data_IF_338346766616
#
_entry.id   IF_338346766616
#
_cell.length_a   1.000
_cell.length_b   1.000
_cell.length_c   1.000
_cell.angle_alpha   90.00
_cell.angle_beta   90.00
_cell.angle_gamma   90.00
#
_symmetry.space_group_name_H-M   'P 1'
#
loop_
_entity.id
_entity.type
_entity.pdbx_description
1 polymer ?
#
# COMPACT_ATOMS: atom_id res chain seq x y z
N UNK A 1 15.40 -20.33 -1.84
CA UNK A 1 14.52 -19.54 -2.74
C UNK A 1 13.40 -20.73 -3.47
N UNK A 2 13.93 -21.70 -4.04
CA UNK A 2 12.64 -22.94 -4.23
C UNK A 2 11.61 -23.12 -3.53
N UNK A 3 12.00 -22.79 -1.86
CA UNK A 3 10.66 -22.87 -1.24
C UNK A 3 9.66 -21.45 -1.15
N UNK A 4 9.87 -20.22 -1.23
CA UNK A 4 9.17 -19.00 -1.43
C UNK A 4 8.48 -19.43 -2.68
N UNK A 5 9.34 -19.31 -3.52
CA UNK A 5 8.86 -19.15 -5.38
C UNK A 5 7.65 -20.54 -4.74
N UNK A 6 7.65 -21.36 -4.55
CA UNK A 6 6.45 -22.20 -4.86
C UNK A 6 5.12 -22.02 -3.92
N UNK A 7 5.30 -21.53 -3.05
CA UNK A 7 4.46 -20.71 -1.92
C UNK A 7 4.17 -19.03 -2.52
N UNK A 8 4.40 -18.82 -3.30
CA UNK A 8 4.01 -17.38 -4.21
C UNK A 8 3.11 -17.85 -5.40
N UNK A 9 3.66 -19.03 -5.99
CA UNK A 9 3.28 -19.57 -7.67
C UNK A 9 1.89 -20.05 -6.64
N UNK A 10 1.44 -20.94 -5.65
CA UNK A 10 0.22 -21.69 -5.50
C UNK A 10 -0.43 -20.60 -4.43
N UNK A 11 0.05 -19.35 -3.92
CA UNK A 11 -1.03 -18.08 -3.56
C UNK A 11 -1.61 -17.57 -4.94
N UNK A 12 -0.74 -17.17 -5.90
CA UNK A 12 -1.33 -16.58 -6.85
C UNK A 12 -2.43 -17.67 -8.13
N UNK A 13 -2.04 -18.74 -8.11
CA UNK A 13 -3.37 -19.43 -9.12
C UNK A 13 -4.69 -19.57 -8.08
N UNK A 14 -4.25 -19.70 -6.95
CA UNK A 14 -5.74 -20.72 -5.82
C UNK A 14 -6.36 -18.84 -5.12
N UNK A 15 -5.70 -18.07 -5.17
CA UNK A 15 -6.03 -16.71 -4.10
C UNK A 15 -5.95 -15.38 -4.83
N UNK A 16 -5.88 -15.48 -6.26
CA UNK A 16 -5.19 -13.78 -6.55
C UNK A 16 -6.59 -14.15 -7.44
N UNK A 17 -7.23 -13.31 -7.64
CA UNK A 17 -8.86 -12.20 -8.74
C UNK A 17 -7.96 -12.00 -9.97
N UNK A 18 -8.35 -12.38 -10.82
CA UNK A 18 -7.34 -11.37 -12.06
C UNK A 18 -8.04 -9.93 -11.89
N UNK A 19 -9.46 -9.98 -12.43
CA UNK A 19 -10.22 -8.75 -12.27
C UNK A 19 -10.53 -8.21 -11.23
N UNK A 20 -10.27 -6.71 -10.92
CA UNK A 20 -10.99 -6.35 -9.97
C UNK A 20 -11.74 -5.09 -10.14
N UNK A 21 -12.94 -4.51 -9.56
CA UNK A 21 -13.47 -3.82 -9.72
C UNK A 21 -13.56 -2.74 -8.67
N UNK A 22 -14.05 -1.28 -8.46
CA UNK A 22 -14.21 -0.32 -7.82
C UNK A 22 -15.42 1.10 -8.41
N UNK A 23 -15.54 1.64 -7.72
CA UNK A 23 -16.60 2.84 -8.03
C UNK A 23 -15.84 4.40 -7.08
N UNK A 24 -15.89 5.18 -8.26
CA UNK A 24 -15.06 6.20 -8.12
C UNK A 24 -15.79 7.32 -8.51
N UNK A 25 -15.97 8.41 -7.83
CA UNK A 25 -17.07 9.61 -8.03
C UNK A 25 -18.32 8.83 -9.19
N UNK A 26 -18.70 8.02 -8.74
CA UNK A 26 -20.09 7.19 -9.61
C UNK A 26 -19.58 6.69 -10.89
N UNK A 27 -18.34 6.22 -11.20
CA UNK A 27 -17.82 5.71 -11.99
C UNK A 27 -17.05 4.70 -12.04
N UNK A 28 -18.16 3.26 -12.43
CA UNK A 28 -17.68 2.04 -12.24
C UNK A 28 -15.74 1.43 -13.49
N UNK A 29 -14.97 1.44 -12.24
CA UNK A 29 -13.55 1.33 -12.86
C UNK A 29 -13.32 -0.39 -12.87
N UNK A 30 -12.81 -0.84 -13.71
CA UNK A 30 -12.49 -2.48 -13.85
C UNK A 30 -10.20 -2.43 -14.02
N UNK A 31 -10.24 -3.13 -13.65
CA UNK A 31 -8.79 -3.17 -13.77
C UNK A 31 -8.32 -4.87 -13.31
N UNK A 32 -7.08 -5.16 -13.83
CA UNK A 32 -6.48 -6.63 -13.62
C UNK A 32 -5.39 -6.41 -13.09
N UNK A 33 -5.21 -7.11 -11.84
CA UNK A 33 -4.13 -7.73 -11.09
C UNK A 33 -3.14 -8.71 -11.96
N UNK A 34 -2.04 -8.39 -12.05
CA UNK A 34 -0.85 -9.28 -12.98
C UNK A 34 -0.19 -10.17 -12.11
N UNK A 35 0.29 -9.91 -10.73
CA UNK A 35 1.16 -10.58 -10.06
C UNK A 35 1.34 -9.95 -8.96
N UNK A 36 1.95 -10.80 -7.58
CA UNK A 36 2.91 -9.72 -6.86
C UNK A 36 3.97 -8.58 -6.92
N UNK A 37 4.37 -9.23 -7.53
CA UNK A 37 5.81 -7.88 -8.26
C UNK A 37 5.31 -7.28 -9.17
N UNK A 38 4.78 -7.24 -9.97
CA UNK A 38 3.98 -6.37 -10.96
C UNK A 38 2.80 -5.73 -10.42
N UNK A 39 2.25 -6.14 -9.58
CA UNK A 39 1.30 -5.46 -9.05
C UNK A 39 0.01 -5.65 -10.39
N UNK A 40 -0.23 -4.32 -11.38
CA UNK A 40 -0.85 -4.56 -12.76
C UNK A 40 0.27 -3.71 -13.55
N UNK A 41 -0.16 -4.20 -14.97
CA UNK A 41 0.56 -3.82 -16.24
C UNK A 41 0.23 -2.31 -16.54
N UNK A 42 0.94 -1.16 -16.12
CA UNK A 42 0.60 0.33 -16.42
C UNK A 42 0.20 0.74 -17.56
N UNK A 43 0.29 -0.13 -18.87
CA UNK A 43 -0.24 0.97 -19.87
C UNK A 43 -2.01 -0.25 -20.27
N UNK A 44 -1.76 -1.51 -19.77
CA UNK A 44 -3.15 -1.68 -19.77
C UNK A 44 -4.35 -1.46 -18.63
N UNK A 45 -3.65 -0.90 -17.80
CA UNK A 45 -4.57 -0.04 -16.43
C UNK A 45 -5.08 1.36 -16.82
N UNK A 46 -3.58 2.26 -17.68
CA UNK A 46 -4.20 3.55 -18.18
C UNK A 46 -5.09 2.98 -19.11
N UNK A 47 -5.24 2.32 -20.04
CA UNK A 47 -6.31 1.31 -20.88
C UNK A 47 -8.08 1.47 -20.49
N UNK A 48 -7.95 0.39 -19.54
CA UNK A 48 -9.10 0.25 -19.06
C UNK A 48 -10.03 1.21 -18.15
N UNK A 49 -9.12 2.70 -17.29
CA UNK A 49 -9.42 3.81 -16.58
C UNK A 49 -10.09 4.67 -17.78
N UNK A 50 -9.34 4.85 -18.92
CA UNK A 50 -9.70 5.90 -20.41
C UNK A 50 -11.35 5.43 -20.82
N UNK A 51 -11.23 3.95 -21.21
CA UNK A 51 -12.25 3.86 -21.41
C UNK A 51 -13.81 3.98 -20.32
N UNK A 52 -13.13 3.91 -19.02
CA UNK A 52 -14.67 4.39 -18.06
C UNK A 52 -14.64 5.28 -18.12
N UNK A 53 -13.55 6.31 -17.95
CA UNK A 53 -13.59 7.86 -17.47
C UNK A 53 -13.86 8.63 -18.60
N UNK A 54 -13.92 8.28 -19.79
CA UNK A 54 -14.17 8.92 -21.25
C UNK A 54 -13.38 10.14 -21.41
N UNK A 55 -11.98 10.22 -20.74
CA UNK A 55 -11.20 11.08 -21.09
C UNK A 55 -10.04 10.30 -21.52
N UNK A 56 -8.80 11.12 -21.80
CA UNK A 56 -7.12 10.79 -21.56
C UNK A 56 -6.58 11.22 -20.85
N UNK A 57 -5.98 10.29 -19.96
CA UNK A 57 -4.90 11.00 -18.96
C UNK A 57 -4.03 11.99 -19.32
N UNK A 58 -3.61 12.94 -18.89
CA UNK A 58 -2.56 13.77 -19.73
C UNK A 58 -1.19 12.92 -19.24
N UNK A 59 -0.32 14.04 -20.00
CA UNK A 59 1.33 13.29 -19.48
C UNK A 59 1.66 13.73 -18.16
N UNK A 60 1.36 14.50 -17.08
CA UNK A 60 1.41 14.69 -16.11
C UNK A 60 1.26 13.66 -15.00
N UNK A 61 -0.12 13.66 -15.15
CA UNK A 61 -1.00 12.15 -14.31
C UNK A 61 -0.36 11.01 -14.83
N UNK A 62 -0.09 10.65 -16.48
CA UNK A 62 0.93 9.41 -16.31
C UNK A 62 2.13 9.59 -15.81
N UNK A 63 2.50 10.32 -15.95
CA UNK A 63 4.25 10.35 -14.90
C UNK A 63 3.67 9.98 -13.62
N UNK A 64 2.97 11.27 -13.04
CA UNK A 64 2.94 10.36 -11.27
C UNK A 64 2.31 9.36 -11.27
N UNK A 65 1.37 8.78 -11.93
CA UNK A 65 0.87 7.48 -11.97
C UNK A 65 2.55 6.50 -11.72
N UNK A 66 3.06 6.50 -12.97
CA UNK A 66 4.35 5.48 -12.99
C UNK A 66 5.29 5.64 -11.68
N UNK A 67 5.21 6.92 -11.36
CA UNK A 67 6.57 6.95 -10.57
C UNK A 67 6.24 6.42 -9.00
N UNK A 68 4.55 6.42 -8.69
CA UNK A 68 3.72 5.67 -7.57
C UNK A 68 3.76 4.70 -7.94
N UNK A 69 3.10 3.63 -9.08
CA UNK A 69 3.53 2.49 -9.24
C UNK A 69 4.42 1.97 -8.55
N UNK A 70 5.85 2.32 -9.36
CA UNK A 70 7.52 2.19 -9.55
C UNK A 70 7.30 1.93 -7.78
N UNK A 71 7.66 3.18 -7.05
CA UNK A 71 7.52 3.51 -5.78
C UNK A 71 7.17 2.32 -4.89
N UNK A 72 5.43 1.88 -5.18
CA UNK A 72 4.92 0.52 -4.25
C UNK A 72 5.31 -0.44 -4.45
N UNK A 73 5.65 -0.66 -5.66
CA UNK A 73 6.59 -2.25 -6.30
C UNK A 73 7.95 -2.48 -5.86
N UNK A 74 8.70 -1.34 -5.66
CA UNK A 74 10.13 -1.37 -5.01
C UNK A 74 10.04 -1.74 -3.43
N UNK A 75 9.09 -0.89 -2.62
CA UNK A 75 8.85 -0.89 -1.54
C UNK A 75 8.47 -2.65 -1.36
N UNK A 76 7.07 -2.97 -1.88
CA UNK A 76 6.61 -4.23 -1.70
C UNK A 76 7.55 -5.36 -1.55
N UNK A 77 8.27 -5.32 -2.42
CA UNK A 77 9.34 -6.18 -3.23
C UNK A 77 10.89 -6.13 -1.85
N UNK A 78 11.03 -5.16 -0.79
CA UNK A 78 12.04 -4.61 0.38
C UNK A 78 11.00 -5.33 1.16
N UNK A 79 9.73 -5.32 1.49
CA UNK A 79 8.98 -5.87 2.77
C UNK A 79 8.74 -7.17 2.70
N UNK A 80 8.78 -8.04 1.27
CA UNK A 80 9.04 -9.34 0.85
C UNK A 80 10.16 -9.99 1.19
N UNK A 81 11.34 -9.07 0.75
CA UNK A 81 12.63 -9.95 1.40
C UNK A 81 12.94 -9.92 2.71
N UNK A 82 12.30 -8.95 3.53
CA UNK A 82 12.34 -8.23 5.02
C UNK A 82 11.97 -8.86 5.70
N UNK A 83 10.85 -9.77 5.59
CA UNK A 83 9.56 -10.89 5.98
C UNK A 83 10.36 -12.38 6.09
N UNK A 84 10.37 -12.16 4.37
CA UNK A 84 11.13 -13.72 4.58
C UNK A 84 12.41 -14.19 5.35
N UNK A 85 13.55 -12.95 5.56
CA UNK A 85 14.54 -12.76 5.57
C UNK A 85 14.48 -13.32 7.80
N UNK A 86 13.78 -12.73 8.21
CA UNK A 86 12.86 -13.19 9.45
C UNK A 86 13.17 -14.08 9.53
N UNK A 87 11.87 -14.73 9.17
CA UNK A 87 11.25 -16.24 8.72
C UNK A 87 12.07 -17.26 8.32
N UNK A 88 13.17 -17.15 7.67
CA UNK A 88 14.10 -18.51 7.64
C UNK A 88 15.45 -18.65 8.72
N UNK A 89 15.59 -17.22 9.62
CA UNK A 89 15.86 -17.14 10.80
C UNK A 89 15.15 -18.46 11.82
N UNK A 90 14.30 -18.83 11.89
CA UNK A 90 13.27 -19.69 12.25
C UNK A 90 13.29 -21.12 11.63
N UNK A 91 13.70 -22.07 12.58
CA UNK A 91 14.40 -23.44 11.64
C UNK A 91 12.79 -23.91 11.88
N UNK A 92 11.68 -23.66 11.16
CA UNK A 92 10.48 -23.92 11.57
C UNK A 92 9.50 -23.90 10.50
N UNK A 93 9.39 -24.73 9.28
CA UNK A 93 8.76 -25.10 7.77
C UNK A 93 7.62 -25.01 7.85
N UNK A 94 6.26 -25.24 9.30
CA UNK A 94 5.16 -25.03 9.28
C UNK A 94 5.22 -23.86 9.60
N UNK A 95 6.02 -22.78 10.60
CA UNK A 95 6.03 -21.77 10.99
C UNK A 95 5.87 -20.66 9.90
N UNK A 96 7.26 -21.02 8.73
CA UNK A 96 7.64 -20.07 7.88
C UNK A 96 6.24 -19.98 7.05
N UNK A 97 5.78 -20.86 6.40
CA UNK A 97 4.82 -21.28 5.37
C UNK A 97 3.53 -20.62 5.87
N UNK A 98 3.02 -20.94 7.22
CA UNK A 98 1.67 -20.01 7.86
C UNK A 98 1.98 -18.55 7.89
N UNK A 99 3.52 -17.78 8.52
CA UNK A 99 3.04 -17.01 8.32
C UNK A 99 3.42 -16.05 7.09
N UNK A 100 4.01 -16.97 6.19
CA UNK A 100 4.49 -16.01 4.58
C UNK A 100 3.01 -16.30 4.00
N UNK A 101 2.53 -17.08 4.07
CA UNK A 101 1.25 -17.00 3.61
C UNK A 101 0.06 -16.01 3.98
N UNK A 102 0.08 -16.05 4.97
CA UNK A 102 -0.24 -14.65 6.02
C UNK A 102 0.11 -13.30 5.34
N UNK A 103 1.14 -13.18 5.22
CA UNK A 103 1.69 -12.00 4.37
C UNK A 103 1.59 -12.02 2.69
N UNK A 104 1.35 -12.95 2.36
CA UNK A 104 0.83 -13.11 0.92
C UNK A 104 -0.50 -12.45 0.63
N UNK A 105 -1.84 -12.94 1.59
CA UNK A 105 -2.79 -12.52 1.66
C UNK A 105 -2.86 -11.23 1.98
N UNK A 106 -2.29 -10.32 2.94
CA UNK A 106 -2.47 -8.81 3.66
C UNK A 106 -1.84 -8.45 2.38
N UNK A 107 -0.41 -8.54 1.62
CA UNK A 107 -0.14 -7.72 0.66
C UNK A 107 -0.88 -7.71 -0.76
N UNK A 108 -1.54 -8.79 -0.87
CA UNK A 108 -2.68 -8.75 -2.09
C UNK A 108 -3.51 -7.57 -1.59
N UNK A 109 -4.32 -7.54 -0.75
CA UNK A 109 -5.33 -7.20 0.29
C UNK A 109 -5.19 -5.56 0.03
N UNK A 110 -3.59 -5.21 0.97
CA UNK A 110 -3.85 -4.22 0.72
C UNK A 110 -3.23 -3.19 -0.20
N UNK A 111 -2.98 -4.17 -0.98
CA UNK A 111 -2.55 -3.54 -2.68
C UNK A 111 -3.41 -2.95 -3.36
N UNK A 112 -4.41 -3.71 -3.10
CA UNK A 112 -6.04 -3.84 -3.73
C UNK A 112 -6.75 -2.33 -3.37
N UNK A 113 -6.35 -2.75 -2.14
CA UNK A 113 -7.44 -1.68 -0.79
C UNK A 113 -6.34 0.08 -2.04
N UNK A 114 -5.28 -0.45 -1.70
CA UNK A 114 -4.76 1.28 -2.41
C UNK A 114 -5.15 1.46 -3.73
N UNK A 115 -5.36 0.63 -4.58
CA UNK A 115 -5.36 0.77 -5.80
C UNK A 115 -7.06 1.48 -6.22
N UNK A 116 -8.05 0.34 -5.79
CA UNK A 116 -9.36 0.92 -5.32
C UNK A 116 -9.54 2.12 -4.95
N UNK A 117 -8.98 2.35 -3.94
CA UNK A 117 -9.75 3.24 -2.79
C UNK A 117 -9.30 4.59 -2.93
N UNK A 118 -7.71 4.61 -3.62
CA UNK A 118 -6.30 5.78 -3.13
C UNK A 118 -6.29 6.62 -4.24
N UNK A 119 -5.82 5.23 -5.21
CA UNK A 119 -4.88 5.39 -6.30
C UNK A 119 -5.84 5.47 -7.61
N UNK A 120 -6.74 5.28 -7.92
CA UNK A 120 -7.69 5.52 -9.23
C UNK A 120 -8.43 7.12 -8.87
N UNK A 121 -8.73 6.93 -7.79
CA UNK A 121 -9.18 8.42 -7.11
C UNK A 121 -7.98 9.83 -7.35
N UNK A 122 -7.14 9.25 -6.81
CA UNK A 122 -5.79 10.46 -7.31
C UNK A 122 -5.66 10.59 -8.61
N UNK A 123 -5.61 9.28 -9.04
CA UNK A 123 -5.27 9.62 -10.75
C UNK A 123 -6.43 10.71 -11.30
N UNK A 124 -7.71 10.77 -10.94
CA UNK A 124 -8.61 11.43 -11.68
C UNK A 124 -8.31 13.10 -11.03
N UNK A 125 -7.79 13.47 -9.72
CA UNK A 125 -7.74 14.39 -9.31
C UNK A 125 -5.93 15.01 -9.99
N UNK A 126 -5.32 14.48 -10.44
CA UNK A 126 -3.88 15.06 -11.29
C UNK A 126 -4.80 15.23 -12.13
N UNK A 127 -5.98 14.30 -12.61
CA UNK A 127 -6.22 14.74 -14.16
C UNK A 127 -6.81 16.27 -14.68
N UNK A 128 -7.87 16.19 -13.83
CA UNK A 128 -8.48 17.48 -13.23
C UNK A 128 -7.87 18.50 -12.53
N UNK A 129 -6.98 18.88 -12.37
CA UNK A 129 -6.20 19.84 -11.49
C UNK A 129 -7.02 20.02 -10.36
N UNK A 130 -7.52 18.80 -9.47
CA UNK A 130 -8.40 19.25 -8.47
C UNK A 130 -7.44 19.14 -7.19
N UNK A 131 -6.86 20.82 -6.64
CA UNK A 131 -6.14 21.19 -5.53
C UNK A 131 -6.96 20.63 -4.20
N UNK A 132 -8.00 20.04 -4.01
CA UNK A 132 -9.09 20.24 -2.55
C UNK A 132 -9.89 18.77 -2.54
N UNK A 133 -9.61 17.64 -1.74
CA UNK A 133 -10.02 16.71 -1.34
C UNK A 133 -10.81 17.20 -0.23
N UNK A 134 -12.37 16.72 -0.25
CA UNK A 134 -13.45 16.76 0.74
C UNK A 134 -13.38 15.35 1.42
N UNK A 135 -13.84 15.74 2.40
CA UNK A 135 -13.98 14.37 3.65
C UNK A 135 -14.04 14.60 5.07
N UNK A 136 -15.11 14.52 5.40
CA UNK A 136 -15.76 14.49 6.61
C UNK A 136 -16.11 15.94 6.59
N UNK A 137 -16.65 16.71 6.26
CA UNK A 137 -17.01 18.14 6.13
C UNK A 137 -15.45 19.17 6.21
N UNK A 138 -14.02 18.62 6.29
CA UNK A 138 -12.86 19.12 6.31
C UNK A 138 -12.52 18.86 4.50
N UNK A 139 -11.32 20.23 4.13
CA UNK A 139 -10.69 20.13 3.25
C UNK A 139 -8.95 20.37 3.46
N UNK A 140 -8.72 18.99 2.56
CA UNK A 140 -7.44 18.98 2.09
C UNK A 140 -6.68 18.78 1.14
N UNK A 141 -5.33 19.90 0.90
CA UNK A 141 -4.82 19.38 -0.61
C UNK A 141 -4.42 17.84 -0.85
N UNK A 142 -5.08 17.63 -2.21
CA UNK A 142 -5.17 16.84 -2.47
C UNK A 142 -3.83 16.05 -2.56
N UNK A 143 -2.37 16.22 -2.88
CA UNK A 143 -1.29 16.56 -3.10
C UNK A 143 -0.46 15.77 -1.74
N UNK A 144 -0.86 16.86 -0.74
CA UNK A 144 -0.61 16.83 0.95
C UNK A 144 -1.22 15.46 1.28
N UNK A 145 -2.35 15.07 0.96
CA UNK A 145 -3.30 13.88 1.31
C UNK A 145 -3.24 12.76 1.09
N UNK A 146 -2.80 12.46 -0.80
CA UNK A 146 -2.14 11.27 -0.93
C UNK A 146 -0.98 11.33 -0.40
N UNK A 147 0.15 11.96 -0.50
CA UNK A 147 1.25 11.63 0.45
C UNK A 147 0.70 10.77 1.91
N UNK A 148 -0.08 11.39 2.92
CA UNK A 148 -0.46 10.71 3.79
C UNK A 148 -1.08 9.43 3.43
N UNK A 149 -1.75 8.93 2.84
CA UNK A 149 -2.39 7.78 2.15
C UNK A 149 -1.51 6.99 1.99
N UNK A 150 -0.25 7.21 1.28
CA UNK A 150 0.89 6.15 0.99
C UNK A 150 1.64 6.07 2.27
N UNK A 151 1.87 6.98 3.44
CA UNK A 151 2.43 6.88 4.61
C UNK A 151 1.99 5.55 5.18
N UNK A 152 0.14 5.83 5.63
CA UNK A 152 -0.68 4.97 5.94
C UNK A 152 -0.23 3.69 5.50
N UNK A 153 -0.29 3.75 4.02
CA UNK A 153 0.22 2.33 3.20
C UNK A 153 1.49 1.64 4.35
N UNK A 154 2.34 2.35 3.65
CA UNK A 154 3.42 1.60 4.13
C UNK A 154 3.82 1.20 5.70
N UNK A 155 3.25 2.30 6.64
CA UNK A 155 3.25 2.01 8.40
C UNK A 155 2.06 0.80 8.50
N UNK A 156 0.79 0.29 7.85
CA UNK A 156 0.26 -0.63 7.87
C UNK A 156 1.15 -2.14 7.51
N UNK A 157 1.91 -2.45 6.37
CA UNK A 157 2.81 -3.55 6.59
C UNK A 157 4.08 -3.31 7.93
N UNK A 158 4.25 -2.17 7.85
CA UNK A 158 5.64 -2.54 9.33
C UNK A 158 4.45 -3.11 10.41
N UNK A 159 3.51 -2.58 10.48
CA UNK A 159 2.75 -3.03 11.48
C UNK A 159 2.10 -4.37 11.61
N UNK A 160 1.79 -5.16 10.45
CA UNK A 160 1.83 -6.24 9.98
C UNK A 160 2.99 -7.00 10.27
N UNK A 161 4.46 -6.55 9.83
CA UNK A 161 5.68 -7.46 10.12
C UNK A 161 5.96 -7.59 11.75
N UNK A 162 5.67 -6.15 12.52
CA UNK A 162 5.88 -6.47 13.81
C UNK A 162 4.90 -7.03 14.78
N UNK A 163 4.16 -7.43 14.09
CA UNK A 163 2.60 -8.32 15.21
C UNK A 163 3.64 -9.77 14.89
N UNK A 164 3.83 -9.93 13.57
CA UNK A 164 4.65 -11.48 13.04
C UNK A 164 5.77 -11.87 13.95
N UNK A 165 6.86 -10.62 14.15
CA UNK A 165 7.95 -10.81 14.71
C UNK A 165 7.46 -11.21 16.02
N UNK A 166 6.44 -10.57 16.85
CA UNK A 166 6.35 -10.76 18.23
C UNK A 166 6.02 -12.51 18.20
N UNK A 167 5.24 -12.60 17.17
CA UNK A 167 4.43 -14.13 17.76
C UNK A 167 5.75 -14.87 17.35
N UNK A 168 6.87 -14.69 16.51
CA UNK A 168 8.34 -15.61 15.92
C UNK A 168 8.78 -15.55 17.34
N UNK A 169 9.16 -14.28 17.82
CA UNK A 169 9.98 -13.97 19.57
C UNK A 169 9.08 -14.83 20.77
N UNK A 170 7.49 -15.44 20.39
CA UNK A 170 6.99 -15.60 21.34
C UNK A 170 7.33 -17.63 21.53
N UNK A 171 7.52 -17.89 20.33
CA UNK A 171 7.20 -19.29 19.54
C UNK A 171 9.17 -19.63 19.63
N UNK A 172 10.31 -18.20 19.37
CA UNK A 172 11.80 -18.70 19.86
C UNK A 172 11.83 -17.47 20.76
N UNK A 173 12.01 -17.69 22.10
CA UNK A 173 11.99 -16.63 22.81
C UNK A 173 13.98 -16.54 22.82
N UNK A 174 14.60 -17.12 22.59
CA UNK A 174 15.82 -16.97 22.63
C UNK A 174 16.59 -16.34 21.45
N UNK A 175 15.63 -16.54 20.08
CA UNK A 175 16.49 -15.77 19.09
C UNK A 175 16.39 -14.43 19.25
N UNK A 176 18.01 -13.83 19.88
CA UNK A 176 18.39 -12.84 19.70
C UNK A 176 18.30 -11.68 18.43
N UNK A 177 18.34 -12.04 17.34
CA UNK A 177 18.21 -11.36 16.16
C UNK A 177 16.73 -10.93 15.81
N UNK A 178 15.85 -12.08 16.10
CA UNK A 178 14.45 -11.73 16.33
C UNK A 178 13.83 -10.06 17.73
N UNK A 179 14.74 -10.62 18.87
CA UNK A 179 14.41 -9.70 19.67
C UNK A 179 14.77 -8.05 19.67
N UNK A 180 16.05 -8.10 18.94
CA UNK A 180 16.99 -6.79 18.51
C UNK A 180 15.41 -5.77 17.45
N UNK A 181 15.18 -6.78 16.87
CA UNK A 181 14.50 -6.32 15.51
C UNK A 181 12.87 -5.93 16.02
N UNK A 182 12.33 -6.62 16.93
CA UNK A 182 11.41 -6.06 18.03
C UNK A 182 11.49 -4.78 18.55
N UNK A 183 12.29 -4.85 19.02
CA UNK A 183 12.97 -3.53 20.15
C UNK A 183 12.76 -2.56 19.24
N UNK A 184 13.19 -2.73 17.79
CA UNK A 184 13.75 -1.49 16.58
C UNK A 184 12.26 -1.32 16.23
N UNK A 185 11.43 -2.13 15.61
CA UNK A 185 9.73 -1.88 15.27
C UNK A 185 9.07 -0.70 16.80
N UNK A 186 9.45 -1.49 17.75
CA UNK A 186 8.53 -0.95 18.99
C UNK A 186 9.04 0.84 18.85
N UNK A 187 9.66 1.65 18.72
CA UNK A 187 10.57 2.75 18.72
C UNK A 187 9.73 3.30 17.47
N UNK A 188 10.38 2.74 16.39
CA UNK A 188 9.64 3.44 14.32
C UNK A 188 8.48 3.34 14.88
N UNK A 189 7.40 2.36 15.22
CA UNK A 189 6.21 2.68 14.95
C UNK A 189 5.67 3.70 15.55
N UNK A 190 6.06 4.14 16.65
CA UNK A 190 5.45 5.17 17.76
C UNK A 190 5.67 6.66 16.77
N UNK A 191 7.18 6.88 16.35
CA UNK A 191 7.70 7.83 14.90
C UNK A 191 6.34 7.85 14.28
N UNK A 192 6.12 6.61 13.42
CA UNK A 192 5.58 6.91 12.50
C UNK A 192 3.81 7.25 12.98
N UNK A 193 3.49 7.24 13.45
CA UNK A 193 2.23 7.63 14.25
C UNK A 193 2.30 8.95 14.90
N UNK A 194 3.05 9.80 15.11
CA UNK A 194 3.39 10.75 15.34
C UNK A 194 3.75 11.71 13.30
N UNK A 195 4.24 11.43 12.80
CA UNK A 195 4.24 11.45 11.27
C UNK A 195 3.52 11.46 10.66
N UNK A 196 1.86 10.47 10.87
CA UNK A 196 0.62 10.61 10.56
C UNK A 196 0.25 11.58 10.60
N UNK A 197 0.00 11.50 12.26
CA UNK A 197 -0.71 13.16 12.38
C UNK A 197 -0.18 14.34 11.79
N UNK A 198 1.16 14.60 11.55
CA UNK A 198 1.87 15.62 11.58
C UNK A 198 1.26 16.12 9.76
N UNK A 199 1.59 15.01 8.96
CA UNK A 199 0.93 15.05 7.30
C UNK A 199 -0.25 15.15 7.53
N UNK A 200 -1.34 14.74 8.12
CA UNK A 200 -2.57 15.11 8.20
C UNK A 200 -3.22 16.70 8.62
N UNK A 201 -2.22 16.87 9.40
CA UNK A 201 -2.39 18.69 9.83
C UNK A 201 -1.62 19.02 9.06
N UNK A 202 -0.74 18.43 8.11
CA UNK A 202 -0.04 19.79 7.19
C UNK A 202 -0.72 19.54 6.25
N UNK A 203 -2.04 18.38 5.49
CA UNK A 203 -2.61 18.29 4.54
C UNK A 203 -3.95 19.50 4.81
N UNK A 204 -4.38 19.69 6.13
CA UNK A 204 -5.47 20.37 6.24
C UNK A 204 -5.43 21.59 6.01
N UNK A 205 -6.43 22.25 4.71
CA UNK A 205 -6.88 23.64 4.69
C UNK A 205 -7.66 24.33 6.15
N UNK A 206 -6.67 25.16 6.46
CA UNK A 206 -7.39 26.51 7.45
C UNK A 206 -8.10 27.16 6.82
N UNK A 207 -9.34 26.96 6.76
CA UNK A 207 -10.24 28.33 6.35
C UNK A 207 -9.68 29.61 7.47
N UNK A 208 -8.77 30.37 6.35
CA UNK A 208 -8.90 31.67 7.13
C UNK A 208 -10.36 32.09 6.52
N UNK A 209 -11.42 32.75 7.79
CA UNK A 209 -11.82 33.87 7.65
C UNK A 209 -11.54 35.08 7.21
N UNK A 210 -10.84 35.42 5.58
CA UNK A 210 -10.75 36.39 5.73
C UNK A 210 -11.93 37.01 4.64
N UNK A 211 -12.57 37.96 4.78
CA UNK A 211 -13.13 38.29 3.94
C UNK A 211 -14.74 38.19 4.19
N UNK A 212 -15.07 39.68 5.03
CA UNK A 212 -16.29 40.09 5.16
C UNK A 212 -16.18 41.02 6.58
N UNK A 213 -15.38 41.85 6.75
CA UNK A 213 -16.08 43.67 6.81
C UNK A 213 -15.37 44.53 5.90
#
# INVERSE_FOLDING_TARGET
>A
MKVKQAIINHFQDTRIKKEQTTKVFDINFSWEFTNLSEIISKPRFIKYLNMKYKKDFNKKTISYFNETIDQIRIFNKEVDQSIWDYLIQTNNDKIIYNIYEEFLVFMYSSIKVFINDILIEQMIYWNEEIEIKKLNNKHYDSHLYFNLEIQKYKNNYQKFLYKKLKTLLKEEPNNSVIGIIVQAYDENIKENEIKLVELKQAALLKYQKELLW
#
